data_IF_935810586955
#
_entry.id   IF_935810586955
#
_cell.length_a   1.000
_cell.length_b   1.000
_cell.length_c   1.000
_cell.angle_alpha   90.00
_cell.angle_beta   90.00
_cell.angle_gamma   90.00
#
_symmetry.space_group_name_H-M   'P 1'
#
loop_
_entity.id
_entity.type
_entity.pdbx_description
1 polymer ?
#
# COMPACT_ATOMS: atom_id res chain seq x y z
N UNK A 1 -44.41 38.55 -50.59
CA UNK A 1 -43.69 39.51 -50.23
C UNK A 1 -42.85 39.20 -48.86
N UNK A 2 -41.46 39.44 -48.63
CA UNK A 2 -41.09 39.52 -46.85
C UNK A 2 -41.56 37.98 -46.15
N UNK A 3 -40.36 37.15 -45.88
CA UNK A 3 -39.22 37.26 -45.64
C UNK A 3 -39.01 37.51 -44.22
N UNK A 4 -39.09 36.73 -42.96
CA UNK A 4 -38.05 37.17 -42.40
C UNK A 4 -37.85 35.75 -41.88
N UNK A 5 -36.48 35.78 -41.85
CA UNK A 5 -35.65 34.49 -41.53
C UNK A 5 -35.42 34.50 -39.76
N UNK A 6 -35.73 33.47 -39.13
CA UNK A 6 -35.71 33.57 -37.85
C UNK A 6 -34.62 32.36 -37.63
N UNK A 7 -33.56 32.84 -37.24
CA UNK A 7 -32.10 32.19 -36.81
C UNK A 7 -32.54 31.33 -34.89
N UNK A 8 -32.81 30.17 -35.45
CA UNK A 8 -33.16 28.98 -33.88
C UNK A 8 -31.72 28.48 -33.84
N UNK A 9 -31.22 29.95 -32.91
CA UNK A 9 -29.71 28.96 -32.10
C UNK A 9 -29.94 28.11 -31.72
N UNK A 10 -30.46 26.65 -31.79
CA UNK A 10 -30.39 25.82 -30.68
C UNK A 10 -28.80 25.73 -30.38
N UNK A 11 -28.83 26.38 -28.96
CA UNK A 11 -27.55 26.23 -28.21
C UNK A 11 -27.50 24.98 -28.06
N UNK A 12 -27.04 23.72 -28.28
CA UNK A 12 -26.92 22.54 -27.39
C UNK A 12 -25.71 22.46 -26.34
N UNK A 13 -26.18 22.90 -25.27
CA UNK A 13 -25.02 22.71 -23.92
C UNK A 13 -24.74 21.06 -24.18
N UNK A 14 -23.83 20.68 -24.35
CA UNK A 14 -22.95 19.04 -24.13
C UNK A 14 -22.65 19.71 -23.29
N UNK A 15 -23.74 18.87 -21.73
CA UNK A 15 -22.97 19.13 -20.49
C UNK A 15 -21.82 17.98 -20.90
N UNK A 16 -20.55 18.19 -20.85
CA UNK A 16 -19.57 17.42 -20.91
C UNK A 16 -19.64 16.85 -19.32
N UNK A 17 -20.11 15.77 -18.90
CA UNK A 17 -19.38 15.04 -17.64
C UNK A 17 -18.25 14.90 -17.82
N UNK A 18 -17.08 15.52 -17.05
CA UNK A 18 -16.04 14.94 -17.69
C UNK A 18 -16.20 13.94 -15.78
N UNK A 19 -16.22 12.84 -16.61
CA UNK A 19 -15.82 11.61 -15.55
C UNK A 19 -14.45 11.68 -15.57
N UNK A 20 -13.90 12.66 -14.08
CA UNK A 20 -12.83 12.28 -13.55
C UNK A 20 -12.51 11.54 -13.40
N UNK A 21 -11.96 10.42 -14.46
CA UNK A 21 -11.57 8.96 -13.93
C UNK A 21 -9.99 9.63 -12.88
N UNK A 22 -10.47 9.24 -11.95
CA UNK A 22 -9.52 9.15 -10.66
C UNK A 22 -8.62 7.49 -11.59
N UNK A 23 -7.66 8.25 -12.31
CA UNK A 23 -6.42 7.01 -12.09
C UNK A 23 -6.20 7.55 -10.81
N UNK A 24 -5.99 6.42 -9.92
CA UNK A 24 -4.80 6.64 -8.07
C UNK A 24 -3.44 6.84 -9.45
N UNK A 25 -3.02 7.86 -9.64
CA UNK A 25 -1.82 7.53 -9.57
C UNK A 25 -0.86 7.49 -8.80
N UNK A 26 -0.09 6.17 -8.56
CA UNK A 26 0.20 5.56 -7.45
C UNK A 26 1.45 6.88 -7.54
N UNK A 27 1.65 7.77 -5.99
CA UNK A 27 2.10 8.71 -6.22
C UNK A 27 3.48 8.90 -6.59
N UNK A 28 3.44 9.22 -7.55
CA UNK A 28 4.87 9.52 -8.18
C UNK A 28 5.73 10.81 -7.32
N UNK A 29 6.09 10.61 -6.17
CA UNK A 29 6.36 11.58 -4.88
C UNK A 29 8.05 11.46 -5.19
N UNK A 30 8.59 12.62 -5.81
CA UNK A 30 10.09 12.95 -5.57
C UNK A 30 9.83 13.44 -4.02
N UNK A 31 9.90 12.41 -2.77
CA UNK A 31 9.75 12.19 -1.49
C UNK A 31 10.62 11.68 -0.84
N UNK A 32 11.66 11.41 0.02
CA UNK A 32 12.18 10.42 0.54
C UNK A 32 11.44 9.11 0.52
N UNK A 33 12.05 8.39 0.58
CA UNK A 33 11.69 7.07 0.49
C UNK A 33 10.82 7.09 2.07
N UNK A 34 9.63 6.38 1.68
CA UNK A 34 8.32 6.32 2.67
C UNK A 34 8.67 4.78 3.23
N UNK A 35 9.33 3.97 2.76
CA UNK A 35 9.68 2.60 3.28
C UNK A 35 10.25 2.87 4.62
N UNK A 36 9.65 1.32 5.55
CA UNK A 36 10.16 1.38 6.83
C UNK A 36 11.55 0.63 7.24
N UNK A 37 12.31 0.86 8.01
CA UNK A 37 13.63 0.33 8.27
C UNK A 37 13.68 -0.77 9.20
N UNK A 38 14.06 -1.74 8.92
CA UNK A 38 14.22 -2.92 10.22
C UNK A 38 15.16 -2.19 11.52
N UNK A 39 14.07 -2.03 12.59
CA UNK A 39 14.77 -1.93 13.97
C UNK A 39 15.63 -2.94 14.84
N UNK A 40 14.72 -4.23 14.73
CA UNK A 40 15.08 -5.50 15.10
C UNK A 40 14.34 -6.47 14.70
N UNK A 41 14.89 -7.21 13.86
CA UNK A 41 14.37 -9.19 13.78
C UNK A 41 14.94 -10.23 14.57
N UNK A 42 14.29 -11.07 15.54
CA UNK A 42 14.31 -12.23 16.14
C UNK A 42 13.82 -13.23 15.50
N UNK A 43 14.91 -14.34 15.18
CA UNK A 43 13.90 -15.51 14.54
C UNK A 43 13.67 -16.51 15.37
N UNK A 44 12.63 -17.48 15.34
CA UNK A 44 11.69 -18.74 15.53
C UNK A 44 13.22 -19.45 16.96
N UNK A 45 14.30 -19.28 16.47
CA UNK A 45 15.45 -19.59 17.46
C UNK A 45 15.98 -18.90 18.43
N UNK A 46 15.64 -17.91 18.48
CA UNK A 46 16.22 -16.55 19.02
C UNK A 46 17.17 -16.02 18.92
N UNK A 47 17.75 -16.37 17.96
CA UNK A 47 18.54 -15.41 16.98
C UNK A 47 18.45 -14.06 16.50
N UNK A 48 19.33 -13.36 16.73
CA UNK A 48 19.01 -11.58 16.13
C UNK A 48 19.44 -11.99 14.87
N UNK A 49 18.75 -11.76 13.66
CA UNK A 49 18.72 -11.45 12.35
C UNK A 49 18.70 -10.37 11.50
N UNK A 50 18.14 -9.26 12.23
CA UNK A 50 18.28 -8.19 11.17
C UNK A 50 19.02 -7.79 10.17
N UNK A 51 20.32 -8.06 10.09
CA UNK A 51 20.93 -8.28 8.61
C UNK A 51 20.87 -8.98 8.03
N UNK A 52 19.58 -9.97 8.04
CA UNK A 52 19.41 -10.54 7.01
C UNK A 52 17.46 -10.15 6.40
N UNK A 53 17.04 -9.74 7.02
CA UNK A 53 15.76 -9.15 6.32
C UNK A 53 16.34 -7.90 5.80
N UNK A 54 16.06 -7.76 4.16
CA UNK A 54 15.83 -6.68 3.48
C UNK A 54 14.33 -6.52 3.13
N UNK A 55 14.38 -4.95 2.79
CA UNK A 55 13.00 -4.69 2.57
C UNK A 55 13.68 -3.45 0.87
N UNK A 56 12.75 -3.92 0.30
CA UNK A 56 12.80 -3.11 -1.50
C UNK A 56 11.57 -2.45 -1.50
N UNK A 57 11.53 -1.33 -2.27
CA UNK A 57 10.85 0.12 -2.56
C UNK A 57 10.21 -1.14 -3.63
N UNK A 58 8.76 -0.81 -3.76
CA UNK A 58 8.18 -0.95 -5.07
C UNK A 58 9.05 -0.43 -6.11
N UNK A 59 9.90 0.95 -6.34
CA UNK A 59 10.27 1.89 -7.39
C UNK A 59 11.40 0.88 -7.47
N UNK A 60 12.42 0.08 -6.71
CA UNK A 60 13.43 -0.38 -7.01
C UNK A 60 13.10 -2.11 -7.12
N UNK A 61 11.75 -2.81 -7.72
CA UNK A 61 11.49 -4.36 -7.84
C UNK A 61 12.11 -4.76 -8.55
N UNK A 62 12.50 -4.07 -10.08
CA UNK A 62 13.82 -4.68 -10.71
C UNK A 62 15.22 -5.28 -10.38
N UNK A 63 15.04 -5.18 -9.04
CA UNK A 63 16.39 -5.80 -8.28
C UNK A 63 16.48 -6.90 -8.15
N UNK A 64 15.06 -7.37 -7.81
CA UNK A 64 14.30 -8.49 -7.27
C UNK A 64 13.95 -9.82 -7.98
N UNK A 65 13.89 -10.93 -7.79
CA UNK A 65 13.63 -12.01 -8.21
C UNK A 65 12.17 -12.16 -8.97
N UNK A 66 12.26 -12.54 -10.46
CA UNK A 66 11.01 -12.18 -11.33
C UNK A 66 9.56 -12.82 -10.08
N UNK A 67 9.72 -13.47 -9.28
CA UNK A 67 8.51 -14.09 -8.80
C UNK A 67 7.74 -12.99 -7.68
N UNK A 68 9.17 -11.90 -6.93
CA UNK A 68 8.71 -10.85 -6.20
C UNK A 68 8.38 -9.79 -6.47
N UNK A 69 8.92 -9.61 -8.27
CA UNK A 69 8.45 -8.66 -8.95
C UNK A 69 6.87 -8.64 -9.12
N UNK A 70 6.79 -10.07 -9.64
CA UNK A 70 5.33 -10.63 -9.73
C UNK A 70 3.84 -9.91 -8.64
N UNK A 71 4.66 -10.69 -7.65
CA UNK A 71 3.84 -10.15 -6.18
C UNK A 71 3.33 -8.64 -6.25
N UNK A 72 4.66 -7.70 -6.24
CA UNK A 72 4.77 -6.44 -5.91
C UNK A 72 3.45 -5.56 -7.03
N UNK A 73 4.00 -6.44 -8.31
CA UNK A 73 2.85 -5.59 -8.78
C UNK A 73 1.58 -6.21 -9.11
N UNK A 74 1.07 -7.42 -8.63
CA UNK A 74 -0.21 -7.90 -8.22
C UNK A 74 -0.77 -7.08 -7.28
N UNK A 75 -0.40 -6.60 -5.73
CA UNK A 75 0.03 -6.07 -5.17
C UNK A 75 -0.54 -4.21 -5.71
N UNK A 76 -0.17 -3.95 -6.40
CA UNK A 76 -0.10 -2.65 -6.66
C UNK A 76 -1.22 -2.37 -7.58
N UNK A 77 -1.82 -3.86 -8.00
CA UNK A 77 -3.26 -3.89 -8.98
C UNK A 77 -4.33 -3.51 -8.35
N UNK A 78 -3.99 -4.19 -7.03
CA UNK A 78 -5.26 -4.36 -5.80
C UNK A 78 -5.15 -3.50 -5.19
N UNK A 79 -4.37 -2.44 -4.66
CA UNK A 79 -4.58 -1.15 -3.82
C UNK A 79 -4.71 0.27 -4.87
N UNK A 80 -4.77 -0.23 -6.69
CA UNK A 80 -5.41 0.65 -7.35
C UNK A 80 -6.82 1.26 -7.36
N UNK A 81 -7.97 -0.30 -6.48
CA UNK A 81 -9.16 -0.16 -5.81
C UNK A 81 -9.28 -0.48 -4.33
N UNK A 82 -8.73 0.45 -3.53
CA UNK A 82 -8.29 0.76 -2.12
C UNK A 82 -9.76 0.64 -1.60
N UNK A 83 -10.52 1.09 -1.92
CA UNK A 83 -12.30 1.22 -1.24
C UNK A 83 -12.54 -0.39 -1.73
N UNK A 84 -12.30 -0.14 -2.79
CA UNK A 84 -12.88 -2.31 -2.93
C UNK A 84 -12.44 -3.07 -2.25
N UNK A 85 -11.30 -3.12 -1.81
CA UNK A 85 -10.12 -4.11 -0.80
C UNK A 85 -10.88 -3.60 0.66
N UNK A 86 -11.02 -2.64 0.70
CA UNK A 86 -11.39 -2.45 1.89
C UNK A 86 -13.03 -2.63 2.62
N UNK A 87 -13.71 -2.83 1.50
CA UNK A 87 -15.42 -3.29 1.65
C UNK A 87 -14.82 -5.09 1.27
N UNK A 88 -14.39 -5.63 0.95
CA UNK A 88 -14.09 -6.96 0.68
C UNK A 88 -13.28 -7.54 2.20
N UNK A 89 -12.63 -6.32 2.58
CA UNK A 89 -11.98 -7.47 4.00
C UNK A 89 -12.62 -7.05 5.15
N UNK A 90 -13.16 -7.88 6.04
CA UNK A 90 -14.12 -7.38 6.94
C UNK A 90 -12.83 -6.75 7.97
N UNK A 91 -12.14 -7.44 8.15
CA UNK A 91 -11.32 -7.03 9.49
C UNK A 91 -10.62 -5.47 9.71
N UNK A 92 -10.50 -5.12 7.84
CA UNK A 92 -9.53 -3.94 7.48
C UNK A 92 -10.68 -3.21 7.83
N UNK A 93 -11.72 -3.20 7.29
CA UNK A 93 -13.27 -1.97 7.41
C UNK A 93 -13.87 -2.08 8.56
N UNK A 94 -13.87 -2.74 9.72
CA UNK A 94 -13.67 -2.60 11.15
C UNK A 94 -12.69 -1.97 11.66
N UNK A 95 -11.35 -2.44 11.47
CA UNK A 95 -10.42 -1.45 12.12
C UNK A 95 -10.26 -0.24 11.13
N UNK A 96 -10.92 0.13 10.25
CA UNK A 96 -10.69 1.59 9.61
C UNK A 96 -12.14 2.24 10.16
N UNK A 97 -13.14 1.54 10.81
CA UNK A 97 -14.35 2.60 11.23
C UNK A 97 -14.70 3.61 10.36
N UNK A 98 -14.51 3.16 8.94
CA UNK A 98 -15.38 4.30 7.52
C UNK A 98 -14.16 5.58 7.50
N UNK A 99 -13.09 5.87 8.21
CA UNK A 99 -11.99 6.90 8.24
C UNK A 99 -11.47 5.86 6.48
N UNK A 100 -11.17 6.86 5.80
CA UNK A 100 -10.39 7.48 4.58
C UNK A 100 -9.14 7.29 4.48
N UNK A 101 -8.17 6.10 3.92
CA UNK A 101 -6.76 5.70 4.20
C UNK A 101 -6.23 5.69 2.47
N UNK A 102 -5.09 5.98 2.83
CA UNK A 102 -4.32 5.81 1.38
C UNK A 102 -2.87 5.00 1.57
N UNK A 103 -2.62 4.85 0.36
CA UNK A 103 -1.13 3.65 0.31
C UNK A 103 0.18 4.63 0.77
N UNK A 104 0.68 4.21 1.85
CA UNK A 104 1.70 5.12 1.85
C UNK A 104 3.10 4.60 1.36
N UNK A 105 3.22 3.32 1.51
CA UNK A 105 4.18 2.58 0.86
C UNK A 105 3.62 1.19 0.36
N UNK A 106 4.60 1.16 -0.77
CA UNK A 106 4.53 -0.91 -1.09
C UNK A 106 6.00 -1.12 -1.06
N UNK A 107 5.88 -2.76 -0.45
CA UNK A 107 7.40 -3.00 -0.52
C UNK A 107 7.45 -4.27 -0.42
N UNK A 108 8.63 -4.98 -0.68
CA UNK A 108 9.16 -6.06 -0.59
C UNK A 108 9.75 -6.88 1.00
N UNK A 109 9.28 -7.61 1.77
CA UNK A 109 10.63 -8.06 2.77
C UNK A 109 10.71 -9.53 2.40
N UNK A 110 12.37 -9.74 2.09
CA UNK A 110 12.73 -10.38 1.76
C UNK A 110 13.79 -11.32 2.53
N UNK A 111 14.11 -12.22 2.92
CA UNK A 111 14.80 -13.13 3.60
C UNK A 111 16.51 -13.62 2.90
N UNK A 112 17.69 -13.10 3.64
CA UNK A 112 18.95 -13.30 2.68
C UNK A 112 19.51 -14.19 3.66
N UNK A 113 19.80 -15.15 3.21
CA UNK A 113 20.59 -16.19 4.10
C UNK A 113 19.63 -17.50 4.71
N UNK A 114 20.58 -18.99 4.47
CA UNK A 114 20.03 -19.92 4.30
C UNK A 114 19.36 -20.61 6.00
N UNK A 115 20.12 -19.78 6.87
CA UNK A 115 19.67 -20.09 7.75
C UNK A 115 18.66 -19.94 8.86
N UNK A 116 18.09 -18.69 8.43
CA UNK A 116 16.67 -17.68 9.05
C UNK A 116 15.77 -18.52 8.93
N UNK A 117 15.05 -18.69 9.63
CA UNK A 117 14.17 -19.57 10.53
C UNK A 117 12.93 -18.17 10.54
N UNK A 118 11.54 -18.41 9.92
CA UNK A 118 10.05 -17.93 9.99
C UNK A 118 9.30 -19.03 11.35
N UNK A 119 8.77 -17.99 11.77
CA UNK A 119 8.32 -16.90 11.95
C UNK A 119 9.30 -16.41 12.46
N UNK A 120 9.41 -14.73 11.72
CA UNK A 120 10.25 -13.59 12.66
C UNK A 120 9.98 -12.69 13.48
N UNK A 121 9.81 -12.63 14.46
CA UNK A 121 9.61 -11.16 15.60
C UNK A 121 10.24 -10.38 14.61
N UNK A 122 9.66 -9.21 13.98
CA UNK A 122 10.39 -7.73 13.31
C UNK A 122 9.57 -6.90 13.90
N UNK A 123 10.84 -5.37 13.97
CA UNK A 123 9.94 -4.47 14.66
C UNK A 123 10.43 -3.13 13.27
N UNK A 124 9.77 -2.93 13.02
CA UNK A 124 9.76 -1.37 11.53
C UNK A 124 9.89 -0.24 11.76
N UNK A 125 11.01 0.43 12.13
CA UNK A 125 10.63 1.69 12.22
C UNK A 125 9.90 2.63 11.08
N UNK A 126 8.81 2.80 11.45
CA UNK A 126 8.38 4.13 10.38
C UNK A 126 8.05 4.81 10.02
N UNK A 127 7.96 5.98 9.12
CA UNK A 127 8.50 7.05 8.19
C UNK A 127 7.57 8.25 9.28
N UNK A 128 6.34 7.54 8.85
CA UNK A 128 4.85 8.35 9.55
C UNK A 128 4.01 7.72 10.50
N UNK A 129 4.65 7.66 11.53
CA UNK A 129 4.28 6.90 12.74
C UNK A 129 2.76 7.10 12.94
N UNK A 130 2.74 8.44 12.88
CA UNK A 130 1.23 8.89 13.43
C UNK A 130 0.03 9.20 12.76
N UNK A 131 0.46 9.06 11.72
CA UNK A 131 -0.74 8.85 10.39
C UNK A 131 -1.18 6.99 10.08
N UNK A 132 -0.46 6.35 11.03
CA UNK A 132 -0.41 4.83 10.34
C UNK A 132 -2.15 4.05 10.72
N UNK A 133 -2.18 3.50 9.69
CA UNK A 133 -3.56 3.05 9.54
C UNK A 133 -3.43 1.24 9.77
N UNK A 134 -2.57 0.55 9.06
CA UNK A 134 -2.76 -1.02 9.01
C UNK A 134 -1.25 -0.98 8.55
N UNK A 135 -1.12 -2.36 8.50
CA UNK A 135 -0.02 -3.06 7.31
C UNK A 135 -0.72 -3.97 6.49
N UNK A 136 -0.55 -4.14 5.60
CA UNK A 136 -1.00 -5.34 5.01
C UNK A 136 -0.09 -6.35 4.18
N UNK A 137 -0.62 -7.46 4.05
CA UNK A 137 0.49 -8.77 3.26
C UNK A 137 0.07 -8.87 2.31
N UNK A 138 0.52 -9.00 0.95
CA UNK A 138 -0.21 -9.95 -0.41
C UNK A 138 0.12 -11.28 -0.60
N UNK A 139 -0.81 -11.98 -0.91
CA UNK A 139 -0.84 -13.29 -1.78
C UNK A 139 -1.44 -13.19 -2.59
N UNK A 140 -1.37 -13.63 -4.17
CA UNK A 140 -1.77 -13.65 -4.93
C UNK A 140 -2.45 -13.04 -5.56
N UNK A 141 -2.19 -11.53 -5.20
CA UNK A 141 -3.24 -10.77 -5.38
C UNK A 141 -4.02 -10.23 -3.62
N UNK A 142 -4.22 -10.94 -3.13
CA UNK A 142 -5.15 -11.15 -2.13
C UNK A 142 -4.55 -10.54 -0.97
N UNK A 143 -5.44 -9.64 -0.23
CA UNK A 143 -4.61 -8.82 1.05
C UNK A 143 -5.02 -9.22 2.03
N UNK A 144 -3.92 -9.38 3.33
CA UNK A 144 -4.33 -10.04 4.63
C UNK A 144 -4.00 -8.94 5.49
N UNK A 145 -4.86 -8.67 6.38
CA UNK A 145 -4.09 -7.37 7.74
C UNK A 145 -3.49 -7.98 8.17
N UNK A 146 -2.36 -7.65 8.55
CA UNK A 146 -1.22 -8.09 9.60
C UNK A 146 -1.37 -7.67 10.67
N UNK A 147 -1.29 -7.94 12.18
CA UNK A 147 -1.99 -7.94 13.28
C UNK A 147 -0.11 -6.93 13.51
N UNK A 148 -0.43 -5.68 13.72
CA UNK A 148 0.48 -4.78 14.39
C UNK A 148 0.40 -3.90 15.62
N UNK A 149 1.37 -4.20 16.32
CA UNK A 149 1.45 -3.30 17.61
C UNK A 149 2.42 -1.96 17.08
N UNK A 150 1.84 -1.19 17.34
CA UNK A 150 2.60 0.51 17.19
C UNK A 150 2.78 0.70 18.40
N UNK A 151 4.35 1.56 19.00
CA UNK A 151 4.49 1.53 19.90
C UNK A 151 5.94 2.80 19.51
N UNK A 152 6.00 3.51 20.06
CA UNK A 152 6.91 5.39 19.55
C UNK A 152 7.29 4.96 18.22
N UNK A 153 6.64 4.62 17.45
CA UNK A 153 6.61 4.88 16.00
C UNK A 153 7.61 3.47 15.67
N UNK A 154 7.34 2.52 16.08
CA UNK A 154 8.41 1.15 15.90
C UNK A 154 6.95 0.25 15.61
N UNK A 155 6.73 -0.30 14.60
CA UNK A 155 5.63 -1.24 14.45
C UNK A 155 6.12 -2.68 14.53
N UNK A 156 5.77 -3.87 15.62
CA UNK A 156 5.85 -4.57 16.20
C UNK A 156 5.11 -5.69 15.33
N UNK A 157 5.13 -6.95 14.84
CA UNK A 157 4.97 -7.61 13.88
C UNK A 157 5.39 -9.20 13.89
N UNK A 158 4.93 -10.13 13.84
CA UNK A 158 5.39 -11.53 13.20
C UNK A 158 5.18 -11.96 12.06
N UNK A 159 6.84 -11.62 11.04
CA UNK A 159 6.37 -12.04 9.85
C UNK A 159 6.74 -13.37 9.48
N UNK A 160 5.26 -13.87 9.08
CA UNK A 160 5.05 -15.49 8.62
C UNK A 160 5.46 -16.10 7.39
N UNK A 161 5.56 -14.93 6.83
CA UNK A 161 6.10 -14.79 5.47
C UNK A 161 6.67 -14.10 4.83
N UNK A 162 7.57 -13.56 3.46
CA UNK A 162 7.78 -12.94 2.69
C UNK A 162 7.03 -12.58 1.66
N UNK A 163 7.36 -11.59 1.31
CA UNK A 163 6.87 -10.76 -0.04
C UNK A 163 6.26 -10.00 -0.54
N UNK A 164 4.98 -8.93 -0.87
CA UNK A 164 4.87 -8.19 -1.08
C UNK A 164 3.82 -7.33 0.27
N UNK A 165 4.34 -6.32 0.90
CA UNK A 165 3.53 -5.65 1.88
C UNK A 165 3.31 -4.10 1.58
N UNK A 166 1.82 -3.97 2.12
CA UNK A 166 1.99 -2.03 1.91
C UNK A 166 1.23 -1.43 3.44
N UNK A 167 2.17 -0.52 3.81
CA UNK A 167 1.40 0.27 4.64
C UNK A 167 0.37 1.51 3.75
N UNK A 168 -0.78 1.35 5.03
CA UNK A 168 -1.74 2.16 5.03
C UNK A 168 -1.68 3.77 5.83
N UNK A 169 -2.43 4.26 5.63
CA UNK A 169 -2.24 5.64 6.39
C UNK A 169 -3.10 6.20 6.39
N UNK A 170 -3.66 6.93 7.63
CA UNK A 170 -4.93 7.85 7.55
C UNK A 170 -5.03 9.05 6.87
N UNK A 171 -6.07 9.36 5.96
CA UNK A 171 -5.60 11.34 5.33
C UNK A 171 -6.30 11.86 6.24
N UNK A 172 -5.10 12.85 6.07
CA UNK A 172 -5.91 13.44 7.28
C UNK A 172 -7.04 14.27 6.62
N UNK A 173 -7.78 15.04 7.19
CA UNK A 173 -8.78 15.60 6.88
C UNK A 173 -8.49 17.44 7.16
N UNK A 174 -8.78 18.06 5.85
CA UNK A 174 -8.32 19.36 5.88
C UNK A 174 -9.40 20.11 6.48
#
# INVERSE_FOLDING_TARGET
MKKILSCLLAVLLLASFSISAFAAEVPSVESEKQIPTVAEAVDADGNDVAGGIVITDYEDKDTLPEDAQKQLDDAAEALEDLAALVEGNDELKELLDGKEVDCEALFDISVVGDEIKLPVELKLELVNPDNFAALLHFVDGEATLVETELEDGIAALTLEEVGAYAILSFVEAE
#
